data_IF_996334418021
#
_entry.id   IF_996334418021
#
_cell.length_a   1.000
_cell.length_b   1.000
_cell.length_c   1.000
_cell.angle_alpha   90.00
_cell.angle_beta   90.00
_cell.angle_gamma   90.00
#
_symmetry.space_group_name_H-M   'P 1'
#
loop_
_entity.id
_entity.type
_entity.pdbx_description
1 polymer ?
#
# COMPACT_ATOMS: atom_id res chain seq x y z
N UNK A 1 -39.35 -27.89 -27.05
CA UNK A 1 -37.99 -28.35 -27.17
C UNK A 1 -37.36 -26.94 -27.41
N UNK A 2 -36.90 -26.10 -26.32
CA UNK A 2 -35.86 -25.27 -26.81
C UNK A 2 -35.06 -24.92 -25.69
N UNK A 3 -33.45 -24.96 -25.64
CA UNK A 3 -32.56 -25.16 -25.17
C UNK A 3 -32.01 -24.57 -24.47
N UNK A 4 -31.65 -24.22 -23.15
CA UNK A 4 -31.61 -23.20 -22.62
C UNK A 4 -29.69 -22.96 -23.34
N UNK A 5 -29.22 -22.13 -23.22
CA UNK A 5 -27.84 -22.11 -22.78
C UNK A 5 -27.75 -20.29 -22.17
N UNK A 6 -27.34 -20.38 -20.75
CA UNK A 6 -26.75 -19.82 -20.07
C UNK A 6 -25.10 -19.13 -20.36
N UNK A 7 -25.37 -17.74 -20.86
CA UNK A 7 -24.03 -17.07 -20.83
C UNK A 7 -23.26 -16.36 -20.01
N UNK A 8 -22.59 -17.24 -19.43
CA UNK A 8 -21.73 -16.51 -18.45
C UNK A 8 -20.54 -15.73 -19.03
N UNK A 9 -21.30 -14.05 -19.10
CA UNK A 9 -20.93 -13.18 -19.13
C UNK A 9 -20.00 -12.72 -17.69
N UNK A 10 -18.59 -13.27 -17.76
CA UNK A 10 -17.31 -12.48 -17.64
C UNK A 10 -17.36 -11.38 -17.95
N UNK A 11 -17.63 -10.19 -16.91
CA UNK A 11 -17.33 -8.93 -17.08
C UNK A 11 -16.04 -8.59 -17.50
N UNK A 12 -15.35 -8.56 -18.16
CA UNK A 12 -14.26 -7.44 -19.09
C UNK A 12 -14.72 -6.21 -19.41
N UNK A 13 -14.89 -5.38 -18.19
CA UNK A 13 -14.90 -3.94 -18.34
C UNK A 13 -13.76 -3.34 -18.65
N UNK A 14 -13.64 -3.07 -19.91
CA UNK A 14 -12.69 -1.61 -20.32
C UNK A 14 -13.50 -0.69 -20.09
N UNK A 15 -12.72 0.03 -18.92
CA UNK A 15 -13.58 1.15 -18.97
C UNK A 15 -12.50 2.53 -19.62
N UNK A 16 -13.33 3.29 -20.33
CA UNK A 16 -13.40 4.72 -20.91
C UNK A 16 -13.61 5.36 -19.96
N UNK A 17 -12.59 6.35 -20.03
CA UNK A 17 -12.50 7.68 -19.08
C UNK A 17 -13.70 8.04 -18.53
N UNK A 18 -14.62 7.98 -17.69
CA UNK A 18 -15.19 8.55 -16.83
C UNK A 18 -15.07 7.99 -15.55
N UNK A 19 -14.76 8.99 -14.16
CA UNK A 19 -15.13 8.58 -12.62
C UNK A 19 -14.19 7.29 -12.10
N UNK A 20 -12.71 7.99 -11.17
CA UNK A 20 -12.34 6.32 -10.84
C UNK A 20 -12.82 5.99 -8.99
N UNK A 21 -13.86 4.78 -9.54
CA UNK A 21 -13.91 4.28 -8.22
C UNK A 21 -13.79 2.97 -8.08
N UNK A 22 -12.63 2.51 -7.46
CA UNK A 22 -12.38 0.77 -7.53
C UNK A 22 -13.53 -0.48 -6.99
N UNK A 23 -13.44 -1.14 -7.54
CA UNK A 23 -14.71 -2.16 -7.34
C UNK A 23 -13.61 -3.48 -7.13
N UNK A 24 -13.55 -3.89 -5.58
CA UNK A 24 -13.64 -5.23 -5.10
C UNK A 24 -13.98 -5.94 -6.06
N UNK A 25 -12.87 -7.77 -6.03
CA UNK A 25 -13.54 -8.81 -6.51
C UNK A 25 -13.31 -9.68 -5.18
N UNK A 26 -14.19 -10.72 -4.94
CA UNK A 26 -14.38 -11.94 -3.97
C UNK A 26 -12.73 -12.56 -4.22
N UNK A 27 -12.38 -13.56 -3.26
CA UNK A 27 -11.52 -14.70 -3.13
C UNK A 27 -11.72 -15.79 -4.19
N UNK A 28 -13.25 -15.86 -4.71
CA UNK A 28 -13.40 -16.75 -6.04
C UNK A 28 -13.06 -16.07 -7.06
N UNK A 29 -13.14 -14.90 -7.42
CA UNK A 29 -12.58 -14.20 -8.51
C UNK A 29 -11.64 -13.33 -8.20
N UNK A 30 -10.31 -13.93 -7.86
CA UNK A 30 -9.37 -13.07 -8.22
C UNK A 30 -8.89 -12.25 -9.59
N UNK A 31 -10.49 -11.35 -9.93
CA UNK A 31 -10.27 -9.84 -10.79
C UNK A 31 -8.64 -9.09 -10.12
N UNK A 32 -8.04 -8.77 -11.15
CA UNK A 32 -6.92 -7.95 -10.51
C UNK A 32 -7.78 -6.52 -10.89
N UNK A 33 -7.71 -5.88 -9.30
CA UNK A 33 -8.11 -4.43 -8.75
C UNK A 33 -6.90 -3.69 -9.38
N UNK A 34 -6.48 -3.02 -10.46
CA UNK A 34 -6.04 -2.15 -11.26
C UNK A 34 -6.31 -1.17 -10.17
N UNK A 35 -5.64 -0.29 -9.55
CA UNK A 35 -5.54 0.60 -8.50
C UNK A 35 -5.77 2.08 -9.55
N UNK A 36 -7.22 2.65 -9.06
CA UNK A 36 -7.30 3.81 -10.20
C UNK A 36 -6.61 4.81 -9.23
N UNK A 37 -6.28 6.34 -9.86
CA UNK A 37 -5.64 7.25 -8.67
C UNK A 37 -6.37 8.19 -8.56
N UNK A 38 -7.63 7.53 -7.99
CA UNK A 38 -7.95 7.64 -6.72
C UNK A 38 -8.93 7.42 -5.89
N UNK A 39 -7.94 6.91 -4.92
CA UNK A 39 -8.12 6.91 -2.96
C UNK A 39 -9.34 6.04 -2.63
N UNK A 40 -9.20 4.72 -2.43
CA UNK A 40 -9.23 3.63 -1.23
C UNK A 40 -8.89 2.14 -1.10
N UNK A 41 -8.28 1.59 -0.45
CA UNK A 41 -8.34 0.25 -0.73
C UNK A 41 -9.84 0.46 0.09
N UNK A 42 -10.46 -0.38 -0.30
CA UNK A 42 -12.13 -0.25 0.00
C UNK A 42 -12.39 -1.38 1.83
N UNK A 43 -13.30 -0.72 2.20
CA UNK A 43 -13.50 -1.31 3.70
C UNK A 43 -12.99 -2.58 4.29
N UNK A 44 -12.61 -3.09 4.97
CA UNK A 44 -12.40 -4.67 5.78
C UNK A 44 -13.73 -5.39 5.81
N UNK A 45 -14.14 -6.22 4.87
CA UNK A 45 -14.99 -7.08 5.09
C UNK A 45 -15.00 -8.26 4.45
N UNK A 46 -13.56 -8.58 3.45
CA UNK A 46 -13.15 -9.36 2.65
C UNK A 46 -11.80 -9.44 2.02
N UNK A 47 -10.86 -10.75 1.90
CA UNK A 47 -9.20 -10.49 1.38
C UNK A 47 -9.39 -9.72 0.22
N UNK A 48 -8.41 -8.76 0.24
CA UNK A 48 -7.90 -8.56 -1.08
C UNK A 48 -6.69 -9.31 -2.08
N UNK A 49 -6.29 -8.73 -3.43
CA UNK A 49 -4.86 -8.53 -4.15
C UNK A 49 -5.52 -7.24 -4.40
N UNK A 50 -4.77 -6.36 -4.65
CA UNK A 50 -4.49 -5.64 -5.62
C UNK A 50 -3.17 -5.34 -6.31
N UNK A 51 -3.17 -5.27 -7.81
CA UNK A 51 -2.31 -5.07 -8.59
C UNK A 51 -1.72 -4.26 -9.19
N UNK A 52 -0.89 -3.57 -8.83
CA UNK A 52 -0.21 -2.31 -10.04
C UNK A 52 0.62 -2.58 -11.02
N UNK A 53 0.02 -2.00 -12.09
CA UNK A 53 0.26 -2.50 -13.43
C UNK A 53 0.85 -1.15 -13.98
N UNK A 54 2.29 -0.62 -14.63
CA UNK A 54 2.82 0.12 -14.55
C UNK A 54 3.11 1.66 -13.58
N UNK A 55 2.80 2.67 -14.48
CA UNK A 55 2.83 3.61 -12.94
C UNK A 55 1.75 4.81 -12.57
N UNK A 56 1.43 4.78 -11.58
CA UNK A 56 0.51 5.63 -11.28
C UNK A 56 1.42 7.00 -10.14
N UNK A 57 1.15 7.91 -10.80
CA UNK A 57 1.58 8.99 -10.32
C UNK A 57 0.32 9.65 -9.90
N UNK A 58 1.06 10.40 -7.78
CA UNK A 58 0.02 11.32 -7.00
C UNK A 58 0.79 11.73 -6.40
N UNK A 59 -0.42 12.73 -5.48
CA UNK A 59 0.07 13.61 -4.22
C UNK A 59 -0.01 12.96 -3.03
N UNK A 60 -0.86 11.69 -2.88
CA UNK A 60 -1.46 11.10 -1.75
C UNK A 60 -1.21 9.76 -0.74
N UNK A 61 -1.49 9.94 0.02
CA UNK A 61 -1.25 8.11 0.57
C UNK A 61 -2.36 7.82 0.67
N UNK A 62 -2.26 6.43 -0.07
CA UNK A 62 -3.36 5.45 -0.32
C UNK A 62 -3.29 4.58 1.10
N UNK A 63 -4.84 4.98 1.95
CA UNK A 63 -4.83 3.86 3.26
C UNK A 63 -5.09 2.41 2.61
N UNK A 64 -4.25 1.52 3.31
CA UNK A 64 -4.37 -0.07 3.17
C UNK A 64 -5.22 -0.47 4.35
N UNK A 65 -5.74 -1.71 4.40
CA UNK A 65 -6.67 -1.79 5.36
C UNK A 65 -5.77 -3.69 5.53
N UNK A 66 -6.29 -4.12 6.54
CA UNK A 66 -6.57 -5.80 6.95
C UNK A 66 -6.66 -6.10 5.70
N UNK A 67 -6.00 -7.70 5.57
CA UNK A 67 -6.00 -9.06 4.62
C UNK A 67 -6.01 -8.52 3.46
N UNK A 68 -4.97 -7.26 3.06
CA UNK A 68 -5.02 -6.66 2.11
C UNK A 68 -3.39 -7.39 1.15
N UNK A 69 -3.01 -7.59 -0.14
CA UNK A 69 -1.78 -7.44 -0.88
C UNK A 69 -1.83 -6.88 -1.70
N UNK A 70 -0.74 -5.66 -1.41
CA UNK A 70 -0.64 -5.14 -2.58
C UNK A 70 0.66 -5.57 -3.16
N UNK A 71 0.72 -5.74 -4.52
CA UNK A 71 1.69 -6.60 -5.71
C UNK A 71 1.70 -5.63 -6.75
N UNK A 72 3.15 -5.88 -7.31
CA UNK A 72 3.22 -4.75 -8.59
C UNK A 72 3.29 -5.64 -9.46
N UNK A 73 2.96 -6.14 -10.72
CA UNK A 73 2.53 -6.67 -11.70
C UNK A 73 4.05 -7.30 -12.20
N UNK A 74 4.52 -6.76 -12.34
CA UNK A 74 6.10 -6.51 -12.89
C UNK A 74 7.27 -5.19 -12.77
N UNK A 75 8.69 -5.00 -13.13
CA UNK A 75 9.24 -4.04 -13.07
C UNK A 75 9.12 -2.64 -12.94
N UNK A 76 7.61 -2.81 -13.85
CA UNK A 76 7.26 -1.27 -13.99
C UNK A 76 6.33 -0.97 -12.78
N UNK A 77 5.75 -1.52 -11.70
CA UNK A 77 4.81 -1.10 -10.88
C UNK A 77 5.20 -0.37 -10.01
N UNK A 78 5.12 1.42 -10.37
CA UNK A 78 6.09 2.20 -9.52
C UNK A 78 4.61 3.12 -8.91
N UNK A 79 4.86 3.68 -7.85
CA UNK A 79 4.35 4.60 -6.99
C UNK A 79 4.61 5.91 -7.20
N UNK A 80 4.54 6.75 -7.53
CA UNK A 80 5.39 8.20 -7.97
C UNK A 80 4.44 9.14 -7.53
N UNK A 81 5.01 9.60 -6.56
CA UNK A 81 4.60 10.82 -5.12
C UNK A 81 3.22 10.08 -4.25
N UNK A 82 3.30 8.46 -4.53
CA UNK A 82 2.35 7.85 -3.59
C UNK A 82 2.35 7.48 -2.77
N UNK A 83 2.41 7.62 -1.34
CA UNK A 83 2.93 6.78 -0.33
C UNK A 83 1.48 5.58 -0.02
N UNK A 84 1.84 4.85 0.60
CA UNK A 84 1.20 3.78 1.18
C UNK A 84 0.51 3.94 2.57
N UNK A 85 -0.70 3.72 3.52
CA UNK A 85 -0.59 4.06 5.05
C UNK A 85 -1.05 2.82 5.07
N UNK A 86 -0.49 2.18 6.10
CA UNK A 86 -1.09 1.13 6.51
C UNK A 86 -1.81 1.22 8.16
N UNK A 87 -2.47 1.70 8.81
CA UNK A 87 -2.91 2.60 9.58
C UNK A 87 -3.70 1.77 10.61
N UNK A 88 -3.84 1.05 11.87
CA UNK A 88 -4.44 0.89 12.67
C UNK A 88 -5.06 2.27 13.47
N UNK A 89 -5.56 1.57 14.99
CA UNK A 89 -5.80 1.92 15.79
C UNK A 89 -5.27 1.30 17.39
N UNK A 90 -5.00 1.66 17.85
CA UNK A 90 -4.98 1.12 19.47
C UNK A 90 -6.10 0.48 19.69
N UNK A 91 -5.48 -1.32 20.29
CA UNK A 91 -6.76 -1.88 20.06
C UNK A 91 -8.00 -2.61 18.83
N UNK A 92 -7.24 -1.95 17.68
CA UNK A 92 -7.38 -2.29 16.70
C UNK A 92 -6.68 -2.39 15.43
N UNK A 93 -5.31 -3.24 15.28
CA UNK A 93 -4.93 -2.94 14.39
C UNK A 93 -4.93 -3.25 13.36
N UNK A 94 -4.19 -3.09 12.18
CA UNK A 94 -4.43 -3.39 10.35
C UNK A 94 -3.67 -4.16 10.79
N UNK A 95 -3.51 -6.00 10.19
CA UNK A 95 -3.64 -7.08 10.32
C UNK A 95 -2.95 -7.78 9.11
N UNK A 96 -2.46 -8.62 8.84
CA UNK A 96 -2.28 -9.44 7.58
C UNK A 96 -2.10 -8.73 6.45
N UNK A 97 -1.08 -8.12 6.36
CA UNK A 97 -0.74 -7.07 5.16
C UNK A 97 0.47 -7.50 4.37
N UNK A 98 0.32 -7.68 2.97
CA UNK A 98 1.54 -7.62 1.98
C UNK A 98 1.72 -6.69 0.88
N UNK A 99 2.66 -5.97 0.84
CA UNK A 99 3.31 -5.27 0.02
C UNK A 99 4.43 -5.85 -0.95
N UNK A 100 4.88 -6.35 -1.58
CA UNK A 100 5.56 -6.65 -2.79
C UNK A 100 5.47 -6.17 -4.48
N UNK A 101 6.88 -6.30 -4.83
CA UNK A 101 7.63 -5.77 -6.24
C UNK A 101 7.21 -4.49 -6.99
N UNK A 102 7.19 -3.79 -5.64
CA UNK A 102 6.77 -2.40 -5.69
C UNK A 102 7.92 -1.27 -6.03
N UNK A 103 8.15 -0.30 -6.63
CA UNK A 103 8.75 0.74 -6.93
C UNK A 103 8.01 1.85 -6.27
N UNK A 104 8.77 3.03 -5.21
CA UNK A 104 7.92 3.78 -4.47
C UNK A 104 8.98 5.17 -4.67
N UNK A 105 8.38 6.43 -5.29
CA UNK A 105 9.46 7.72 -5.95
C UNK A 105 8.96 8.32 -5.00
N UNK A 106 9.63 9.24 -4.64
CA UNK A 106 9.29 10.76 -4.16
C UNK A 106 8.42 10.79 -3.36
N UNK A 107 8.36 10.41 -2.77
CA UNK A 107 6.53 10.54 -1.66
C UNK A 107 7.06 12.29 -1.00
N UNK A 108 6.40 13.32 -1.25
CA UNK A 108 6.55 14.51 -0.16
C UNK A 108 6.44 14.78 0.99
N UNK A 109 6.87 15.20 2.12
CA UNK A 109 6.96 15.22 3.29
C UNK A 109 5.27 15.66 3.61
N UNK A 110 4.60 16.66 2.53
CA UNK A 110 3.25 17.01 2.69
C UNK A 110 2.14 15.74 2.63
N UNK A 111 2.58 14.76 1.91
CA UNK A 111 1.93 13.07 1.76
C UNK A 111 2.20 12.30 2.67
N UNK A 112 3.59 12.25 2.91
CA UNK A 112 3.84 11.47 4.39
C UNK A 112 5.16 10.71 3.74
N UNK A 113 5.18 9.09 4.66
CA UNK A 113 6.29 8.34 4.07
C UNK A 113 5.84 7.15 3.22
N UNK A 114 6.93 7.08 2.06
CA UNK A 114 6.73 6.15 0.95
C UNK A 114 5.76 4.82 1.80
N UNK A 115 6.36 4.18 2.34
CA UNK A 115 5.56 3.18 3.68
C UNK A 115 5.57 3.32 5.13
N UNK A 116 4.02 4.07 5.11
CA UNK A 116 4.00 4.14 6.89
C UNK A 116 3.16 3.29 7.71
N UNK A 117 3.59 2.44 8.33
CA UNK A 117 3.21 1.70 9.32
C UNK A 117 2.62 2.33 11.00
N UNK A 118 1.68 2.25 10.98
CA UNK A 118 1.24 2.34 12.84
C UNK A 118 -0.13 1.42 13.24
N UNK A 119 -0.18 1.21 14.53
CA UNK A 119 -0.92 0.20 14.83
C UNK A 119 -1.02 -1.13 14.02
N UNK A 120 -0.24 -1.87 13.60
CA UNK A 120 -0.19 -3.08 12.72
C UNK A 120 0.61 -4.07 13.14
N UNK A 121 -0.14 -5.34 12.62
CA UNK A 121 0.58 -6.24 13.13
C UNK A 121 0.10 -7.58 12.23
N UNK A 122 1.65 -8.20 11.64
CA UNK A 122 2.00 -9.69 10.85
C UNK A 122 1.59 -9.06 9.67
N UNK A 123 2.75 -7.45 9.17
CA UNK A 123 2.92 -7.32 8.22
C UNK A 123 4.41 -7.94 7.34
N UNK A 124 4.11 -7.85 6.09
CA UNK A 124 5.49 -8.18 5.14
C UNK A 124 5.36 -7.76 4.10
N UNK A 125 6.55 -6.92 3.83
CA UNK A 125 7.20 -5.67 2.80
C UNK A 125 8.45 -6.60 2.33
N UNK A 126 8.44 -7.18 0.63
CA UNK A 126 8.82 -8.04 -0.03
C UNK A 126 9.53 -7.29 -1.16
N UNK A 127 10.96 -6.88 -1.15
CA UNK A 127 11.09 -6.67 -3.05
C UNK A 127 10.48 -5.63 -3.22
N UNK A 128 10.66 -4.52 -2.24
CA UNK A 128 10.63 -3.27 -2.51
C UNK A 128 11.52 -2.09 -3.09
N UNK A 129 11.47 -1.40 -4.00
CA UNK A 129 12.51 -0.33 -4.21
C UNK A 129 12.10 1.10 -3.69
N UNK A 130 12.12 1.96 -2.61
CA UNK A 130 12.27 3.02 -2.18
C UNK A 130 13.33 4.45 -2.57
N UNK A 131 12.77 5.26 -2.46
CA UNK A 131 13.84 6.46 -2.60
C UNK A 131 13.07 7.36 -2.94
N UNK A 132 13.50 8.35 -2.42
CA UNK A 132 13.60 9.93 -2.87
C UNK A 132 14.38 10.50 -3.77
N UNK A 133 14.78 11.77 -3.49
CA UNK A 133 16.01 12.43 -4.55
C UNK A 133 16.54 13.39 -3.26
N UNK A 134 18.51 12.86 -3.23
CA UNK A 134 19.21 13.29 -2.37
C UNK A 134 20.59 14.17 -3.05
N UNK A 135 19.66 14.63 -4.16
CA UNK A 135 20.43 15.81 -4.64
C UNK A 135 19.42 16.85 -4.32
N UNK A 136 18.25 16.78 -3.34
CA UNK A 136 18.32 18.26 -2.99
C UNK A 136 18.68 18.50 -1.77
N UNK A 137 19.02 19.65 -1.82
CA UNK A 137 19.59 20.36 -0.14
C UNK A 137 18.65 19.96 0.84
N UNK A 138 17.31 20.55 0.94
CA UNK A 138 16.32 19.88 2.10
C UNK A 138 15.95 19.10 2.72
N UNK A 139 16.59 18.55 3.11
CA UNK A 139 16.24 17.23 4.15
C UNK A 139 15.12 16.47 4.30
N UNK A 140 13.79 17.93 4.49
CA UNK A 140 12.93 17.73 4.72
C UNK A 140 11.94 17.57 3.66
N UNK A 141 12.10 17.95 2.39
CA UNK A 141 11.21 17.63 0.98
C UNK A 141 10.38 16.54 0.97
N UNK A 142 10.96 15.56 1.29
CA UNK A 142 10.62 14.09 1.62
C UNK A 142 10.71 13.29 3.19
N UNK A 143 9.44 12.71 3.24
CA UNK A 143 9.57 12.36 4.69
C UNK A 143 10.08 10.81 4.89
N UNK A 144 9.64 10.03 5.78
CA UNK A 144 10.31 8.70 5.49
C UNK A 144 10.31 7.71 4.60
N UNK A 145 11.30 6.74 4.21
CA UNK A 145 10.66 5.59 3.42
C UNK A 145 10.17 4.46 3.92
N UNK A 146 10.62 3.84 5.07
CA UNK A 146 9.95 3.25 5.89
C UNK A 146 9.78 3.07 7.52
N UNK A 147 8.58 3.27 7.59
CA UNK A 147 8.37 4.23 8.97
C UNK A 147 7.47 3.21 9.76
N UNK A 148 7.79 2.21 10.75
CA UNK A 148 6.95 1.50 11.69
C UNK A 148 6.58 2.13 13.22
N UNK A 149 5.82 2.31 13.53
CA UNK A 149 5.59 3.44 14.92
C UNK A 149 4.52 2.87 15.03
N UNK A 150 4.12 3.48 16.60
CA UNK A 150 3.39 3.28 17.21
C UNK A 150 2.49 1.81 17.96
N UNK A 151 3.14 1.06 18.60
CA UNK A 151 2.75 -0.34 18.98
C UNK A 151 2.52 -1.30 17.97
N UNK A 152 3.17 -1.28 16.96
CA UNK A 152 3.44 -2.17 15.43
C UNK A 152 4.05 -2.94 16.36
N UNK A 153 3.58 -4.24 15.69
CA UNK A 153 4.47 -5.48 15.87
C UNK A 153 4.62 -6.75 14.79
N UNK A 154 4.82 -7.70 14.69
CA UNK A 154 5.31 -8.58 13.74
C UNK A 154 5.33 -7.96 12.10
N UNK A 155 6.23 -7.00 11.96
CA UNK A 155 6.83 -6.74 10.68
C UNK A 155 8.02 -7.04 10.41
N UNK A 156 7.79 -7.89 8.90
CA UNK A 156 9.11 -8.91 8.04
C UNK A 156 9.09 -7.73 7.17
N UNK A 157 10.58 -7.03 6.78
CA UNK A 157 11.50 -6.22 5.87
C UNK A 157 11.91 -6.93 5.15
N UNK A 158 11.82 -7.72 3.58
CA UNK A 158 12.80 -8.60 3.11
C UNK A 158 13.42 -8.32 1.64
N UNK A 159 14.82 -8.70 0.89
CA UNK A 159 14.44 -8.39 -0.27
C UNK A 159 14.65 -6.34 -0.97
N UNK A 160 14.19 -5.51 -0.18
CA UNK A 160 14.12 -4.28 0.01
C UNK A 160 15.82 -3.54 0.18
N UNK A 161 15.27 -2.82 -1.18
CA UNK A 161 16.25 -1.50 -1.18
C UNK A 161 15.85 0.19 -0.78
N UNK A 162 16.25 0.28 -0.09
CA UNK A 162 16.22 2.21 0.60
C UNK A 162 17.36 2.65 -0.31
N UNK A 163 17.19 3.67 -0.86
CA UNK A 163 18.54 4.52 -1.30
C UNK A 163 17.65 5.84 -1.88
N UNK A 164 19.26 6.80 -2.08
CA UNK A 164 18.91 8.29 -2.37
C UNK A 164 17.54 8.98 -1.53
N UNK A 165 17.80 8.53 -0.21
CA UNK A 165 17.08 9.39 0.48
C UNK A 165 17.99 9.69 1.89
N UNK A 166 17.30 10.93 2.36
CA UNK A 166 17.78 11.27 3.71
C UNK A 166 17.21 10.62 5.29
N UNK A 167 16.06 10.16 4.86
CA UNK A 167 15.56 9.66 6.42
C UNK A 167 15.20 8.00 5.65
N UNK A 168 15.90 7.24 5.83
CA UNK A 168 15.64 6.31 5.27
C UNK A 168 14.84 5.14 6.06
N UNK A 169 14.88 4.82 7.22
CA UNK A 169 13.91 4.42 8.39
C UNK A 169 13.75 4.95 9.98
N UNK A 170 12.50 4.78 10.35
CA UNK A 170 11.94 4.96 11.66
C UNK A 170 11.31 4.03 12.10
N UNK A 171 11.69 2.96 13.51
CA UNK A 171 11.27 2.45 14.53
C UNK A 171 10.94 2.66 15.82
N UNK A 172 9.89 3.12 15.69
CA UNK A 172 9.31 4.30 17.06
C UNK A 172 10.07 5.82 17.05
N UNK A 173 8.50 6.40 16.95
CA UNK A 173 9.14 8.07 16.67
C UNK A 173 9.19 8.83 18.05
N UNK A 174 9.09 8.29 19.10
CA UNK A 174 9.68 9.17 20.17
C UNK A 174 9.64 8.28 21.56
N UNK A 175 10.71 8.68 22.37
CA UNK A 175 10.94 8.34 23.09
C UNK A 175 10.34 8.24 24.79
N UNK A 176 9.22 9.10 24.81
CA UNK A 176 8.06 9.15 25.52
C UNK A 176 6.75 8.32 24.67
N UNK A 177 7.02 7.68 24.22
CA UNK A 177 5.68 6.90 23.17
C UNK A 177 5.96 5.43 24.13
N UNK A 178 6.04 5.28 25.51
CA UNK A 178 6.14 3.86 25.72
C UNK A 178 5.00 2.68 25.25
N UNK A 179 4.90 1.52 26.17
CA UNK A 179 4.27 0.32 25.99
C UNK A 179 2.87 0.84 25.27
N UNK A 180 2.84 0.62 24.01
CA UNK A 180 1.08 0.51 23.36
C UNK A 180 1.35 -0.86 22.47
N UNK A 181 0.43 -1.18 23.38
CA UNK A 181 -0.29 -2.57 22.99
C UNK A 181 -1.05 -2.36 21.35
N UNK A 182 -0.60 -3.49 20.22
CA UNK A 182 -1.97 -3.77 19.17
C UNK A 182 -2.56 -4.87 20.17
N UNK A 183 -3.71 -4.64 20.82
CA UNK A 183 -4.87 -5.64 21.25
C UNK A 183 -5.39 -6.10 20.42
N UNK A 184 -5.66 -7.33 20.37
CA UNK A 184 -6.02 -8.34 19.95
C UNK A 184 -7.47 -8.67 19.94
#
# INVERSE_FOLDING_TARGET
MKTTTALFALGLSVMTKASPVLRRANASEAASVVMPPKTAVPPAEAAAICIVDGTIEGAEAVQVTSDTTILGKDSNAILKGVGLKINGKSGKPVTNVIVRNLSIDKVLATTGDAIGMQFVENVWVDHCDLQGDRTQSDKDKYDGLFDVTHGSDYVTITNSFLHNHWKGSLIGHSDNNGEKTPDT
#
